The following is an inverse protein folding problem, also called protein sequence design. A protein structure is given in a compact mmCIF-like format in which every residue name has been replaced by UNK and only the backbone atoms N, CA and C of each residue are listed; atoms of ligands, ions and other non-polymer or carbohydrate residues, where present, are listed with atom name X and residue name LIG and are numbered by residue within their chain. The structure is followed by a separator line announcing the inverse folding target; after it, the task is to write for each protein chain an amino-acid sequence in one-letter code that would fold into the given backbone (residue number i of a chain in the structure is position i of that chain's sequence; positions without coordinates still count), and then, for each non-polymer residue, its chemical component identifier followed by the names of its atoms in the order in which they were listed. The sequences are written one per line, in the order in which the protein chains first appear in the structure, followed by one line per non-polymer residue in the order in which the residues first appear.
data_IF_203043953531
#
_entry.id   IF_203043953531
#
_cell.length_a   1.000
_cell.length_b   1.000
_cell.length_c   1.000
_cell.angle_alpha   90.00
_cell.angle_beta   90.00
_cell.angle_gamma   90.00
#
_symmetry.space_group_name_H-M   'P 1'
#
loop_
_entity.id
_entity.type
_entity.pdbx_description
1 polymer ?
#
# COMPACT_ATOMS: atom_id res chain seq x y z
N UNK A 1 -14.39 19.00 -40.45
CA UNK A 1 -13.48 19.26 -39.40
C UNK A 1 -12.01 18.49 -39.36
N UNK A 2 -11.43 19.24 -39.65
CA UNK A 2 -9.68 18.60 -39.50
C UNK A 2 -9.23 18.41 -37.76
N UNK A 3 -9.01 17.08 -37.87
CA UNK A 3 -8.68 16.53 -36.71
C UNK A 3 -6.98 17.60 -36.09
N UNK A 4 -7.50 18.15 -34.86
CA UNK A 4 -6.34 18.93 -34.27
C UNK A 4 -5.84 17.63 -33.18
N UNK A 5 -4.62 17.42 -33.49
CA UNK A 5 -3.38 16.76 -32.67
C UNK A 5 -2.38 17.61 -31.81
N UNK A 6 -1.82 17.29 -30.94
CA UNK A 6 -1.27 17.84 -29.71
C UNK A 6 -0.01 17.19 -29.57
N UNK A 7 1.50 17.69 -29.80
CA UNK A 7 2.04 16.48 -29.18
C UNK A 7 3.35 18.01 -28.66
N UNK A 8 4.01 17.15 -27.49
CA UNK A 8 5.03 18.14 -26.62
C UNK A 8 6.13 17.92 -27.32
N UNK A 9 6.85 19.12 -28.26
CA UNK A 9 8.10 19.17 -28.57
C UNK A 9 8.98 18.30 -28.28
N UNK A 10 10.22 17.31 -28.32
CA UNK A 10 11.27 17.20 -27.76
C UNK A 10 12.36 18.15 -27.25
N UNK A 11 12.65 19.18 -27.91
CA UNK A 11 13.65 19.59 -28.17
C UNK A 11 13.19 21.28 -27.01
N UNK A 12 12.36 21.89 -27.08
CA UNK A 12 11.42 22.96 -26.21
C UNK A 12 10.56 22.75 -25.39
N UNK A 13 9.98 21.64 -24.95
CA UNK A 13 9.10 21.33 -24.70
C UNK A 13 8.04 21.75 -24.26
N UNK A 14 7.85 22.66 -25.83
CA UNK A 14 6.32 23.31 -25.84
C UNK A 14 5.61 22.28 -26.43
N UNK A 15 4.24 22.17 -26.32
CA UNK A 15 2.61 21.44 -27.25
C UNK A 15 3.11 22.39 -27.90
N UNK A 16 3.11 21.37 -29.02
CA UNK A 16 3.02 22.21 -30.94
C UNK A 16 1.45 21.03 -31.18
N UNK A 17 0.71 21.91 -31.78
CA UNK A 17 -0.64 21.42 -32.67
C UNK A 17 -0.58 21.53 -34.41
N UNK A 18 -0.70 20.21 -34.68
CA UNK A 18 -1.14 20.78 -36.37
C UNK A 18 -2.41 20.12 -36.96
N UNK A 19 -2.60 20.70 -37.87
CA UNK A 19 -3.90 20.13 -38.11
C UNK A 19 -3.40 18.70 -39.35
N UNK A 20 -3.92 17.83 -39.18
CA UNK A 20 -3.59 16.31 -39.98
C UNK A 20 -2.13 16.09 -39.65
N UNK A 21 -2.08 15.63 -38.53
CA UNK A 21 -0.73 14.48 -37.70
C UNK A 21 -0.37 13.50 -37.93
N UNK A 22 -0.40 12.83 -38.66
CA UNK A 22 -0.09 11.57 -39.37
C UNK A 22 1.43 10.83 -39.29
N UNK A 23 1.42 9.44 -39.21
CA UNK A 23 2.74 8.78 -39.60
C UNK A 23 3.41 9.14 -40.96
N UNK A 24 4.67 9.31 -41.13
CA UNK A 24 5.54 9.76 -42.10
C UNK A 24 5.58 11.32 -42.60
N UNK A 25 4.90 11.90 -42.24
CA UNK A 25 5.17 13.27 -42.90
C UNK A 25 6.29 14.14 -41.09
N UNK A 26 7.15 15.06 -41.86
CA UNK A 26 7.77 15.98 -40.95
C UNK A 26 7.22 17.10 -40.60
N UNK A 27 6.83 17.14 -39.32
CA UNK A 27 6.78 18.69 -38.71
C UNK A 27 7.60 19.88 -38.30
N UNK A 28 7.54 20.80 -38.31
CA UNK A 28 8.80 22.04 -37.98
C UNK A 28 7.67 22.79 -36.46
N UNK A 29 8.29 22.52 -35.54
CA UNK A 29 7.64 22.86 -34.14
C UNK A 29 7.66 24.57 -34.82
N UNK A 30 6.28 25.15 -34.26
CA UNK A 30 6.40 26.55 -34.32
C UNK A 30 7.20 27.65 -33.27
N UNK A 31 7.49 26.97 -32.17
CA UNK A 31 8.26 27.52 -31.03
C UNK A 31 9.75 27.22 -31.11
N UNK A 32 10.56 26.50 -31.84
CA UNK A 32 11.63 26.20 -31.81
C UNK A 32 12.30 26.22 -33.41
N UNK A 33 11.76 25.45 -34.03
CA UNK A 33 11.92 25.11 -35.65
C UNK A 33 12.75 23.83 -35.44
N UNK A 34 12.03 23.34 -34.58
CA UNK A 34 12.68 21.44 -34.72
C UNK A 34 12.05 20.86 -35.24
N UNK A 35 12.50 19.90 -35.78
CA UNK A 35 11.96 19.16 -37.11
C UNK A 35 11.57 17.95 -36.22
N UNK A 36 9.98 17.46 -36.22
CA UNK A 36 9.30 16.49 -35.60
C UNK A 36 8.88 15.57 -36.25
N UNK A 37 8.98 14.25 -36.23
CA UNK A 37 8.30 13.28 -36.77
C UNK A 37 7.23 12.41 -35.30
N UNK A 38 6.04 11.74 -36.04
CA UNK A 38 5.16 11.46 -35.37
C UNK A 38 5.61 9.90 -35.04
N UNK A 39 6.06 9.35 -34.10
CA UNK A 39 6.46 8.27 -33.86
C UNK A 39 5.65 6.84 -34.28
N UNK A 40 4.95 5.74 -35.31
CA UNK A 40 4.02 5.06 -34.74
C UNK A 40 3.51 4.40 -33.66
N UNK A 41 3.08 4.81 -32.92
CA UNK A 41 2.00 4.77 -31.65
C UNK A 41 0.75 5.79 -31.81
N UNK A 42 0.07 5.56 -32.95
CA UNK A 42 -2.11 5.59 -32.40
C UNK A 42 -2.07 4.81 -31.29
N UNK A 43 -2.62 5.15 -30.60
CA UNK A 43 -3.39 4.76 -29.21
C UNK A 43 -4.62 4.03 -29.59
N UNK A 44 -4.94 3.00 -30.35
CA UNK A 44 -5.69 2.52 -30.89
C UNK A 44 -5.59 1.04 -31.09
N UNK A 45 -4.71 -0.04 -30.16
CA UNK A 45 -5.47 -1.13 -29.85
C UNK A 45 -5.64 -1.22 -28.30
N UNK A 46 -6.89 -1.85 -28.50
CA UNK A 46 -7.67 -2.28 -27.23
C UNK A 46 -6.82 -3.48 -26.45
N UNK A 47 -6.99 -3.22 -25.19
CA UNK A 47 -5.81 -4.38 -24.55
C UNK A 47 -6.25 -5.97 -25.18
N UNK A 48 -5.62 -6.83 -25.77
CA UNK A 48 -5.64 -7.60 -26.27
C UNK A 48 -5.50 -8.56 -24.85
N UNK A 49 -6.16 -9.55 -24.53
CA UNK A 49 -6.04 -10.46 -24.12
C UNK A 49 -5.35 -12.09 -24.57
N UNK A 50 -4.75 -12.61 -23.53
CA UNK A 50 -3.57 -13.43 -24.30
C UNK A 50 -4.50 -14.86 -24.76
N UNK A 51 -4.34 -15.47 -25.68
CA UNK A 51 -4.99 -16.04 -26.55
C UNK A 51 -4.97 -17.27 -25.57
N UNK A 52 -3.97 -17.59 -25.07
CA UNK A 52 -3.39 -18.97 -24.30
C UNK A 52 -2.43 -18.69 -22.93
N UNK A 53 -3.10 -19.35 -22.34
CA UNK A 53 -2.04 -18.93 -20.50
C UNK A 53 -0.78 -19.05 -20.48
N UNK A 54 0.06 -18.37 -20.42
CA UNK A 54 1.76 -18.27 -20.19
C UNK A 54 2.54 -19.55 -19.81
N UNK A 55 3.58 -19.84 -20.20
CA UNK A 55 3.89 -21.08 -20.22
C UNK A 55 4.05 -21.37 -18.47
N UNK A 56 4.22 -20.84 -17.30
CA UNK A 56 4.47 -20.77 -16.18
C UNK A 56 3.23 -21.28 -15.23
N UNK A 57 2.25 -20.45 -15.88
CA UNK A 57 0.52 -20.89 -15.81
C UNK A 57 0.12 -22.60 -16.16
N UNK A 58 0.89 -22.52 -17.58
CA UNK A 58 0.55 -24.10 -17.79
C UNK A 58 1.51 -25.06 -17.01
N UNK A 59 2.35 -25.15 -16.44
CA UNK A 59 3.14 -25.48 -15.37
C UNK A 59 2.35 -25.60 -14.41
N UNK A 60 1.70 -24.61 -14.05
CA UNK A 60 0.96 -25.25 -12.06
C UNK A 60 0.10 -25.54 -12.37
N UNK A 61 -1.14 -25.29 -13.50
CA UNK A 61 -2.21 -25.70 -13.75
C UNK A 61 -1.80 -27.44 -13.66
N UNK A 62 -1.20 -28.10 -14.11
CA UNK A 62 -0.86 -29.22 -13.96
C UNK A 62 -0.22 -30.14 -12.37
N UNK A 63 -0.15 -29.38 -11.19
CA UNK A 63 -0.69 -29.61 -10.10
C UNK A 63 -2.06 -29.05 -9.50
N UNK A 64 -2.56 -30.26 -8.74
CA UNK A 64 -3.72 -29.78 -8.37
C UNK A 64 -4.10 -29.25 -6.97
N UNK A 65 -2.81 -28.65 -6.27
CA UNK A 65 -2.19 -28.27 -5.42
C UNK A 65 -2.59 -26.31 -5.54
N UNK A 66 -2.01 -26.72 -6.85
CA UNK A 66 -2.04 -24.94 -7.26
C UNK A 66 -3.24 -24.44 -8.24
N UNK A 67 -4.25 -25.16 -7.24
CA UNK A 67 -5.53 -24.41 -7.70
C UNK A 67 -6.48 -24.32 -6.68
N UNK A 68 -7.18 -23.23 -6.77
CA UNK A 68 -8.24 -22.44 -5.70
C UNK A 68 -9.17 -21.78 -6.67
N UNK A 69 -10.49 -22.11 -6.69
CA UNK A 69 -11.42 -22.11 -7.60
C UNK A 69 -10.95 -22.02 -8.85
N UNK A 70 -11.45 -20.80 -9.60
CA UNK A 70 -10.74 -20.15 -11.39
C UNK A 70 -9.40 -20.08 -10.93
N UNK A 71 -8.71 -19.96 -9.93
CA UNK A 71 -7.06 -18.82 -9.80
C UNK A 71 -6.18 -20.47 -10.10
N UNK A 72 -5.03 -20.07 -10.77
CA UNK A 72 -4.10 -20.89 -10.21
C UNK A 72 -2.74 -20.17 -9.58
N UNK A 73 -2.04 -20.97 -8.90
CA UNK A 73 -1.39 -19.71 -7.69
C UNK A 73 -0.11 -20.57 -8.14
N UNK A 74 0.26 -19.44 -9.11
CA UNK A 74 2.07 -19.59 -10.16
C UNK A 74 3.09 -19.49 -8.95
N UNK A 75 4.00 -18.62 -8.54
CA UNK A 75 4.62 -18.49 -7.47
C UNK A 75 4.53 -17.87 -6.01
N UNK A 76 4.98 -18.03 -5.10
CA UNK A 76 5.14 -17.34 -3.80
C UNK A 76 5.35 -15.79 -4.14
N UNK A 77 4.71 -14.74 -3.37
CA UNK A 77 5.33 -13.64 -3.50
C UNK A 77 5.55 -13.49 -1.97
N UNK A 78 5.06 -14.11 -1.00
CA UNK A 78 5.36 -13.79 -0.09
C UNK A 78 4.51 -15.04 1.14
N UNK A 79 5.05 -15.15 2.76
CA UNK A 79 4.29 -16.19 3.34
C UNK A 79 4.41 -15.48 4.55
N UNK A 80 3.54 -15.32 5.52
CA UNK A 80 3.36 -14.69 6.83
C UNK A 80 2.32 -15.66 8.01
N UNK A 81 2.03 -14.84 9.22
CA UNK A 81 1.45 -15.97 9.85
C UNK A 81 0.10 -16.47 9.15
N UNK A 82 -0.83 -15.33 8.38
CA UNK A 82 -2.05 -15.65 8.08
C UNK A 82 -1.64 -16.30 6.92
N UNK A 83 -1.34 -16.91 6.29
CA UNK A 83 -1.38 -17.75 5.06
C UNK A 83 0.20 -17.02 3.91
N UNK A 84 -0.12 -17.59 2.88
CA UNK A 84 0.60 -17.36 1.69
C UNK A 84 -0.27 -16.34 0.27
N UNK A 85 0.64 -15.30 0.16
CA UNK A 85 0.51 -14.40 -0.86
C UNK A 85 1.58 -15.26 -2.14
N UNK A 86 0.43 -15.24 -2.77
CA UNK A 86 0.78 -15.63 -4.72
C UNK A 86 0.77 -15.28 -5.41
N UNK A 87 1.41 -15.02 -6.56
CA UNK A 87 1.46 -14.69 -7.90
C UNK A 87 0.30 -15.12 -8.73
N UNK A 88 -0.67 -14.97 -8.58
CA UNK A 88 -1.68 -15.72 -9.54
C UNK A 88 -2.28 -15.70 -10.90
N UNK A 89 -3.24 -16.55 -11.66
CA UNK A 89 -3.79 -16.30 -12.82
C UNK A 89 -5.18 -16.70 -13.00
N UNK A 90 -6.04 -15.44 -13.17
CA UNK A 90 -7.89 -15.45 -12.90
C UNK A 90 -7.25 -16.63 -14.84
N UNK A 91 -8.24 -17.50 -14.51
CA UNK A 91 -8.53 -18.21 -15.56
C UNK A 91 -9.80 -17.99 -16.20
N UNK A 92 -10.41 -16.77 -15.88
CA UNK A 92 -11.99 -16.42 -16.58
C UNK A 92 -11.24 -14.74 -17.50
N UNK A 93 -10.93 -14.47 -16.72
CA UNK A 93 -10.41 -13.12 -17.12
C UNK A 93 -9.18 -12.68 -17.70
N UNK A 94 -8.17 -13.82 -17.92
CA UNK A 94 -7.13 -13.89 -17.84
C UNK A 94 -5.78 -13.06 -18.03
N UNK A 95 -5.73 -12.54 -16.73
CA UNK A 95 -5.17 -12.33 -15.92
C UNK A 95 -4.15 -11.91 -14.96
N UNK A 96 -2.91 -11.50 -14.32
CA UNK A 96 -2.38 -11.63 -13.53
C UNK A 96 -3.02 -10.83 -12.21
N UNK A 97 -2.67 -11.65 -11.05
CA UNK A 97 -3.50 -11.29 -9.52
C UNK A 97 -2.59 -11.54 -8.39
N UNK A 98 -2.67 -10.84 -7.52
CA UNK A 98 -2.16 -11.54 -6.48
C UNK A 98 -3.58 -12.31 -5.78
N UNK A 99 -2.91 -13.41 -5.14
CA UNK A 99 -4.14 -14.56 -4.82
C UNK A 99 -3.13 -14.73 -3.02
N UNK A 100 -4.11 -14.05 -1.78
CA UNK A 100 -3.68 -14.42 -0.34
C UNK A 100 -4.66 -15.43 -0.24
N UNK A 101 -3.84 -16.82 -0.05
CA UNK A 101 -4.35 -17.73 0.77
C UNK A 101 -4.01 -18.08 2.00
N UNK A 102 -5.49 -18.27 3.10
CA UNK A 102 -4.99 -18.02 3.97
C UNK A 102 -5.21 -19.16 4.64
N UNK A 103 -4.68 -19.88 5.69
CA UNK A 103 -4.18 -21.12 6.99
C UNK A 103 -4.91 -20.82 7.55
N UNK A 104 -6.19 -21.26 7.32
CA UNK A 104 -7.44 -21.57 8.71
C UNK A 104 -7.10 -22.38 9.36
N UNK A 105 -6.46 -23.09 9.71
CA UNK A 105 -6.69 -24.85 10.06
C UNK A 105 -7.16 -24.99 11.84
N UNK A 106 -7.90 -24.03 12.59
CA UNK A 106 -8.33 -24.05 13.29
C UNK A 106 -9.33 -22.72 13.93
N UNK A 107 -9.66 -22.36 12.66
CA UNK A 107 -10.30 -20.66 12.66
C UNK A 107 -11.77 -21.34 12.64
N UNK A 108 -13.11 -20.67 14.02
CA UNK A 108 -14.63 -20.98 14.31
C UNK A 108 -15.36 -19.95 13.27
N UNK A 109 -16.68 -20.72 13.31
CA UNK A 109 -17.35 -20.10 12.25
C UNK A 109 -17.69 -18.61 12.28
N UNK A 110 -17.45 -18.54 13.77
CA UNK A 110 -17.47 -16.83 13.79
C UNK A 110 -16.62 -15.75 13.56
N UNK A 111 -15.47 -16.34 13.56
CA UNK A 111 -14.73 -15.66 12.95
C UNK A 111 -14.19 -15.71 11.14
N UNK A 112 -14.75 -16.66 11.01
CA UNK A 112 -15.05 -16.74 9.48
C UNK A 112 -16.29 -15.88 8.65
N UNK A 113 -17.37 -15.59 9.57
CA UNK A 113 -18.51 -15.25 9.18
C UNK A 113 -17.71 -13.61 9.22
N UNK A 114 -16.94 -12.84 10.24
CA UNK A 114 -16.72 -11.68 10.59
C UNK A 114 -15.65 -11.34 8.99
N UNK A 115 -14.47 -12.03 8.80
CA UNK A 115 -13.86 -12.02 7.68
C UNK A 115 -14.78 -11.95 6.68
N UNK A 116 -15.82 -12.92 6.10
CA UNK A 116 -16.52 -12.58 5.33
C UNK A 116 -17.12 -11.40 5.12
N UNK A 117 -17.58 -10.67 5.83
CA UNK A 117 -18.03 -9.52 6.02
C UNK A 117 -17.10 -8.54 6.26
N UNK A 118 -15.91 -8.29 6.66
CA UNK A 118 -15.02 -7.49 6.52
C UNK A 118 -14.32 -7.52 4.95
N UNK A 119 -14.14 -8.53 4.26
CA UNK A 119 -13.52 -8.98 3.02
C UNK A 119 -14.69 -7.99 2.10
N UNK A 120 -15.73 -8.19 2.29
CA UNK A 120 -16.91 -7.50 1.38
C UNK A 120 -16.99 -5.97 1.54
N UNK A 121 -16.82 -5.60 2.61
CA UNK A 121 -17.01 -4.06 2.65
C UNK A 121 -15.48 -3.36 2.22
N UNK A 122 -14.42 -4.45 2.36
CA UNK A 122 -13.05 -3.82 1.67
C UNK A 122 -13.27 -4.05 -0.23
N UNK A 123 -14.00 -4.79 -0.44
CA UNK A 123 -13.89 -5.12 -1.47
C UNK A 123 -14.93 -3.80 -2.33
N UNK A 124 -15.94 -3.14 -1.66
CA UNK A 124 -16.73 -2.04 -1.92
C UNK A 124 -15.52 -1.01 -1.66
N UNK A 125 -14.50 -1.05 -1.42
CA UNK A 125 -13.35 0.73 -1.90
C UNK A 125 -13.27 0.63 -2.73
N UNK A 126 -13.65 2.11 -3.39
CA UNK A 126 -12.76 2.31 -4.91
C UNK A 126 -12.01 3.74 -4.46
N UNK A 127 -10.68 3.36 -4.38
CA UNK A 127 -9.63 4.83 -4.25
C UNK A 127 -8.44 4.01 -5.01
N UNK A 128 -7.73 5.56 -5.71
CA UNK A 128 -6.46 5.35 -6.15
C UNK A 128 -5.14 4.42 -5.16
N UNK A 129 -5.13 5.08 -4.08
CA UNK A 129 -4.29 4.64 -2.66
C UNK A 129 -4.24 3.10 -2.13
N UNK A 130 -5.27 2.62 -2.38
CA UNK A 130 -5.84 1.02 -1.87
C UNK A 130 -5.74 -0.05 -2.98
N UNK A 131 -5.15 -1.00 -2.65
CA UNK A 131 -5.27 -1.88 -3.76
C UNK A 131 -6.46 -2.77 -4.25
N UNK A 132 -7.44 -2.75 -5.04
CA UNK A 132 -8.50 -3.39 -5.34
C UNK A 132 -8.46 -4.92 -5.08
N UNK A 133 -9.44 -5.04 -4.30
CA UNK A 133 -10.12 -6.49 -4.33
C UNK A 133 -11.03 -6.80 -5.01
N UNK A 134 -10.65 -8.15 -5.95
CA UNK A 134 -11.77 -8.41 -6.92
C UNK A 134 -12.84 -9.51 -6.33
N UNK A 135 -11.78 -10.29 -5.73
CA UNK A 135 -12.56 -11.53 -5.25
C UNK A 135 -12.03 -12.32 -4.13
N UNK A 136 -13.55 -12.84 -3.02
CA UNK A 136 -13.13 -13.52 -1.89
C UNK A 136 -13.55 -14.64 -2.39
N UNK A 137 -13.32 -15.67 -1.58
CA UNK A 137 -13.92 -17.08 -2.19
C UNK A 137 -13.46 -18.22 -0.96
N UNK A 138 -14.18 -19.72 -1.22
CA UNK A 138 -13.45 -20.93 -0.31
C UNK A 138 -13.35 -22.28 -1.51
N UNK A 139 -12.67 -22.99 -1.90
CA UNK A 139 -12.38 -23.78 -2.45
C UNK A 139 -11.72 -25.04 -1.34
N UNK A 140 -12.24 -26.08 -1.69
CA UNK A 140 -11.84 -27.39 -0.81
C UNK A 140 -11.52 -26.84 0.80
N UNK A 141 -11.90 -26.13 1.47
CA UNK A 141 -11.78 -25.60 2.73
C UNK A 141 -10.59 -24.29 2.87
N UNK A 142 -9.85 -24.34 1.36
CA UNK A 142 -8.88 -23.11 1.65
C UNK A 142 -9.77 -21.67 1.09
N UNK A 143 -9.55 -21.03 2.03
CA UNK A 143 -10.20 -19.23 1.81
C UNK A 143 -8.87 -18.61 1.48
N UNK A 144 -9.75 -17.83 0.61
CA UNK A 144 -8.66 -16.66 -0.40
C UNK A 144 -9.03 -15.74 -0.54
N UNK A 145 -8.43 -14.35 -0.98
CA UNK A 145 -8.55 -13.50 -1.01
C UNK A 145 -7.95 -12.92 -2.63
N UNK A 146 -8.28 -12.32 -3.61
CA UNK A 146 -7.64 -11.83 -4.76
C UNK A 146 -7.98 -10.15 -4.89
N UNK A 147 -6.68 -9.77 -4.86
CA UNK A 147 -6.41 -8.53 -5.46
C UNK A 147 -6.15 -8.27 -6.49
N UNK A 148 -5.64 -6.89 -6.88
CA UNK A 148 -4.65 -6.48 -7.78
C UNK A 148 -2.99 -6.96 -7.62
N UNK A 149 -2.59 -7.43 -8.79
CA UNK A 149 -1.16 -7.49 -8.47
C UNK A 149 -0.63 -6.16 -8.79
N UNK A 150 -0.17 -5.74 -7.77
CA UNK A 150 1.05 -4.31 -7.59
C UNK A 150 2.28 -5.10 -8.60
N UNK A 151 2.51 -4.60 -9.56
CA UNK A 151 3.77 -4.46 -10.23
C UNK A 151 4.46 -3.85 -9.66
N UNK A 152 5.48 -3.67 -8.83
CA UNK A 152 6.53 -3.02 -8.38
C UNK A 152 7.29 -3.55 -6.75
N UNK A 153 7.61 -2.82 -5.70
CA UNK A 153 8.34 -2.82 -4.68
C UNK A 153 7.59 -2.64 -3.47
N UNK A 154 7.58 -3.10 -2.15
CA UNK A 154 7.27 -2.56 -0.96
C UNK A 154 8.07 -0.95 -0.95
N UNK A 155 7.24 -0.27 0.03
CA UNK A 155 8.10 0.56 0.63
C UNK A 155 9.06 1.02 1.38
N UNK A 156 9.52 -0.65 2.21
CA UNK A 156 10.12 -1.04 2.53
C UNK A 156 11.57 -1.24 2.10
N UNK A 157 11.23 -2.00 0.57
CA UNK A 157 12.19 -2.19 -0.10
C UNK A 157 12.45 -1.03 -0.63
N UNK A 158 12.05 0.01 -1.20
CA UNK A 158 12.13 1.36 -1.87
C UNK A 158 13.68 2.31 -0.91
N UNK A 159 12.50 2.26 0.42
CA UNK A 159 13.52 2.95 1.49
C UNK A 159 14.50 2.29 2.38
N UNK A 160 14.49 0.87 1.83
CA UNK A 160 15.78 0.09 2.56
C UNK A 160 17.28 0.88 2.84
N UNK A 161 17.48 1.16 3.84
CA UNK A 161 18.72 1.83 3.99
C UNK A 161 19.89 1.28 3.25
N UNK A 162 20.81 2.65 2.62
CA UNK A 162 21.48 2.16 2.07
C UNK A 162 23.00 3.06 2.96
N UNK A 163 24.71 2.17 2.89
CA UNK A 163 25.41 2.81 3.36
C UNK A 163 25.44 4.46 2.27
N UNK A 164 26.17 5.49 3.13
CA UNK A 164 26.23 7.07 2.47
C UNK A 164 24.97 7.19 1.20
N UNK A 165 23.96 6.65 1.34
CA UNK A 165 22.85 7.32 0.40
C UNK A 165 21.69 7.54 1.90
N UNK A 166 21.48 9.10 1.93
CA UNK A 166 20.42 9.57 2.70
C UNK A 166 18.89 9.36 1.44
N UNK A 167 18.26 9.00 2.26
CA UNK A 167 16.42 9.06 2.29
C UNK A 167 16.48 10.63 1.93
N UNK A 168 15.42 10.72 0.54
CA UNK A 168 14.61 12.04 -0.16
C UNK A 168 13.94 11.98 1.57
N UNK A 169 13.55 13.30 1.93
CA UNK A 169 12.52 12.98 2.84
C UNK A 169 11.42 13.68 2.38
N UNK A 170 11.66 14.54 1.09
CA UNK A 170 10.05 14.59 0.35
C UNK A 170 9.75 13.48 -0.08
N UNK A 171 10.07 12.71 -0.94
CA UNK A 171 9.84 11.18 -1.18
C UNK A 171 9.21 10.64 0.11
N UNK A 172 9.91 10.45 1.28
CA UNK A 172 9.31 9.76 2.19
C UNK A 172 8.33 10.46 2.41
N UNK A 173 8.30 11.74 2.84
CA UNK A 173 6.73 12.01 3.10
C UNK A 173 5.49 12.14 2.31
N UNK A 174 5.51 12.22 0.87
CA UNK A 174 4.71 11.77 -0.32
C UNK A 174 3.89 10.62 -0.07
N UNK A 175 4.94 9.63 -0.39
CA UNK A 175 4.34 8.39 -0.19
C UNK A 175 3.50 7.74 1.13
N UNK A 176 4.05 8.65 2.43
CA UNK A 176 3.20 7.95 3.28
C UNK A 176 1.74 8.74 3.43
N UNK A 177 2.39 10.15 2.74
CA UNK A 177 1.22 10.88 2.90
C UNK A 177 0.04 10.24 1.89
N UNK A 178 0.46 9.97 0.48
CA UNK A 178 -0.20 9.32 -0.49
C UNK A 178 -1.08 7.68 -0.01
N UNK A 179 -0.61 7.03 0.89
CA UNK A 179 -0.77 5.87 1.43
C UNK A 179 -1.92 6.51 2.57
N UNK A 180 -1.66 7.49 3.64
CA UNK A 180 -2.60 8.41 4.50
C UNK A 180 -4.35 8.49 3.90
N UNK A 181 -3.89 9.00 2.43
CA UNK A 181 -5.23 9.28 1.97
C UNK A 181 -5.80 8.10 1.34
N UNK A 182 -5.55 6.83 1.33
CA UNK A 182 -6.07 5.84 1.03
C UNK A 182 -6.35 5.03 2.52
N UNK A 183 -6.04 5.70 3.31
CA UNK A 183 -6.30 4.85 4.77
C UNK A 183 -7.74 5.72 4.98
N UNK A 184 -7.74 7.10 5.11
CA UNK A 184 -8.37 8.19 5.21
C UNK A 184 -10.41 7.32 4.57
N UNK A 185 -10.14 7.02 2.85
CA UNK A 185 -10.95 6.54 2.64
C UNK A 185 -12.02 4.95 3.16
N UNK A 186 -10.20 4.65 3.71
CA UNK A 186 -11.11 3.20 4.72
C UNK A 186 -11.83 3.61 6.12
N UNK A 187 -11.18 4.50 6.68
CA UNK A 187 -11.60 5.14 7.92
C UNK A 187 -13.13 5.88 8.05
N UNK A 188 -13.48 6.75 7.05
CA UNK A 188 -14.81 6.74 6.48
C UNK A 188 -15.54 6.08 6.46
N UNK A 189 -15.49 5.09 6.20
CA UNK A 189 -16.48 4.12 6.00
C UNK A 189 -16.34 2.90 7.26
N UNK A 190 -15.36 2.93 8.53
CA UNK A 190 -15.69 2.84 9.65
C UNK A 190 -14.53 1.43 10.13
N UNK A 191 -13.75 1.45 8.75
CA UNK A 191 -12.86 0.03 8.17
C UNK A 191 -11.44 0.79 9.21
N UNK A 192 -10.94 -0.16 9.78
CA UNK A 192 -9.67 0.37 10.55
C UNK A 192 -8.53 -1.40 9.77
N UNK A 193 -7.63 -0.56 9.32
CA UNK A 193 -6.55 -1.30 8.71
C UNK A 193 -5.70 -2.58 9.66
N UNK A 194 -5.32 -2.01 10.92
CA UNK A 194 -4.93 -2.59 11.89
C UNK A 194 -3.17 -3.34 11.72
N UNK A 195 -2.35 -2.90 10.36
CA UNK A 195 -1.45 -3.47 10.18
C UNK A 195 -0.48 -2.49 9.00
N UNK A 196 -0.88 -1.26 9.15
CA UNK A 196 -0.30 -0.09 8.44
C UNK A 196 1.27 -0.26 8.40
N UNK A 197 1.90 -0.75 7.86
CA UNK A 197 3.94 -0.36 7.65
C UNK A 197 4.35 -0.11 6.11
N UNK A 198 5.74 -0.03 6.15
CA UNK A 198 6.08 -0.11 4.84
C UNK A 198 6.30 -1.23 4.35
N UNK A 199 6.05 -2.52 4.59
CA UNK A 199 6.26 -3.54 4.39
C UNK A 199 4.49 -3.77 3.09
N UNK A 200 3.42 -3.15 3.77
CA UNK A 200 2.07 -3.21 3.37
C UNK A 200 1.42 -2.15 2.78
N UNK A 201 3.07 -1.39 2.11
CA UNK A 201 2.78 -0.38 1.28
C UNK A 201 3.58 -0.57 -0.14
N UNK A 202 2.84 -0.90 -1.23
CA UNK A 202 3.39 -0.88 -2.53
C UNK A 202 3.74 0.04 -3.76
N UNK A 203 4.93 0.34 -3.68
CA UNK A 203 5.60 1.37 -4.87
C UNK A 203 4.78 0.81 -6.19
N UNK A 204 4.74 1.20 -7.08
CA UNK A 204 4.63 1.07 -8.76
C UNK A 204 5.91 1.67 -9.14
N UNK A 205 6.35 1.21 -11.03
CA UNK A 205 7.41 2.17 -11.39
C UNK A 205 6.80 3.43 -11.79
N UNK A 206 6.05 3.25 -11.56
CA UNK A 206 5.06 5.05 -12.01
C UNK A 206 5.00 5.87 -10.99
N UNK A 207 5.84 5.25 -9.48
CA UNK A 207 5.82 5.92 -8.32
C UNK A 207 4.55 6.28 -7.35
N UNK A 208 3.21 5.37 -8.01
CA UNK A 208 2.22 5.61 -7.68
C UNK A 208 2.18 4.43 -6.32
N UNK A 209 1.38 4.97 -5.49
CA UNK A 209 1.97 4.14 -3.84
C UNK A 209 0.05 3.30 -3.47
N UNK A 210 -0.25 2.32 -3.43
CA UNK A 210 -0.89 1.37 -3.25
C UNK A 210 -0.40 0.93 -1.59
N UNK A 211 -1.70 1.02 -0.51
CA UNK A 211 -1.84 -0.15 0.37
C UNK A 211 -2.53 -1.53 -0.08
N UNK A 212 -2.05 -2.27 1.04
CA UNK A 212 -2.09 -3.63 0.60
C UNK A 212 -2.64 -4.23 1.53
N UNK A 213 -2.64 -5.50 1.89
CA UNK A 213 -3.49 -6.65 3.01
C UNK A 213 -3.96 -5.85 4.03
N UNK A 214 -5.13 -5.16 3.44
CA UNK A 214 -6.09 -4.43 4.41
C UNK A 214 -6.28 -5.75 5.80
N UNK A 215 -6.42 -5.26 7.14
CA UNK A 215 -5.73 -6.70 8.18
C UNK A 215 -7.07 -7.39 8.14
N UNK A 216 -8.42 -7.32 7.13
CA UNK A 216 -9.61 -8.31 7.05
C UNK A 216 -9.19 -9.91 7.54
N UNK A 217 -8.03 -10.13 7.28
CA UNK A 217 -7.69 -12.29 8.18
C UNK A 217 -7.21 -11.77 9.38
N UNK A 218 -7.67 -10.71 9.63
CA UNK A 218 -7.09 -11.11 11.55
C UNK A 218 -8.24 -11.17 12.62
N UNK A 219 -8.15 -12.42 13.45
CA UNK A 219 -9.41 -12.49 14.20
C UNK A 219 -9.36 -11.27 15.07
N UNK A 220 -10.58 -10.46 15.35
CA UNK A 220 -10.85 -9.58 16.37
C UNK A 220 -11.19 -10.46 17.71
N UNK A 221 -10.42 -10.05 19.05
CA UNK A 221 -10.76 -10.17 19.87
C UNK A 221 -9.29 -11.21 20.54
N UNK A 222 -9.22 -11.77 21.70
CA UNK A 222 -7.88 -12.03 22.45
C UNK A 222 -7.98 -13.69 22.13
N UNK A 223 -8.00 -14.15 20.73
CA UNK A 223 -8.26 -15.43 20.50
C UNK A 223 -6.51 -15.40 19.69
N UNK A 224 -5.72 -14.51 19.66
CA UNK A 224 -4.24 -15.31 19.43
C UNK A 224 -3.61 -16.11 20.25
N UNK A 225 -4.55 -17.38 21.31
CA UNK A 225 -3.79 -17.92 21.59
C UNK A 225 -3.89 -19.34 20.88
N UNK A 226 -3.10 -19.13 20.18
CA UNK A 226 -2.48 -20.95 20.09
C UNK A 226 -1.40 -21.55 20.97
N UNK A 227 -1.54 -22.41 21.88
CA UNK A 227 -0.67 -22.67 23.25
C UNK A 227 0.77 -22.58 23.20
N UNK A 228 1.11 -21.79 24.05
CA UNK A 228 2.29 -22.06 24.36
C UNK A 228 2.83 -20.71 24.34
N UNK A 229 2.64 -19.34 23.41
CA UNK A 229 2.77 -17.85 23.57
C UNK A 229 1.87 -17.23 22.76
N UNK A 230 1.97 -15.78 23.16
CA UNK A 230 1.54 -14.78 22.88
C UNK A 230 1.42 -14.18 21.35
N UNK A 231 1.19 -14.48 20.09
CA UNK A 231 1.69 -14.68 18.74
C UNK A 231 0.48 -12.99 18.91
N UNK A 232 1.25 -11.40 18.71
CA UNK A 232 1.12 -10.66 18.61
C UNK A 232 0.21 -10.42 16.92
N UNK A 233 -0.67 -10.04 16.29
CA UNK A 233 -1.23 -9.88 15.62
C UNK A 233 -0.66 -8.65 14.51
N UNK A 234 0.62 -8.64 14.27
CA UNK A 234 1.14 -7.73 13.47
C UNK A 234 2.75 -7.46 13.41
N UNK A 235 3.25 -6.52 12.99
CA UNK A 235 5.03 -6.48 12.92
C UNK A 235 4.66 -5.40 14.55
N UNK A 236 5.13 -5.93 15.63
CA UNK A 236 5.01 -4.80 17.04
C UNK A 236 5.61 -3.43 16.91
N UNK A 237 6.67 -3.27 16.46
CA UNK A 237 7.71 -2.33 15.96
C UNK A 237 6.90 -1.01 15.29
N UNK A 238 5.57 -1.02 14.86
CA UNK A 238 4.91 -0.21 13.98
C UNK A 238 3.62 -0.09 15.23
N UNK A 239 2.82 -1.36 15.84
CA UNK A 239 1.66 -1.65 16.85
C UNK A 239 1.57 -0.14 17.53
N UNK A 240 0.47 0.30 17.56
CA UNK A 240 0.56 1.12 18.59
C UNK A 240 -0.11 0.97 19.92
N UNK A 241 0.62 1.37 21.01
CA UNK A 241 0.63 0.94 22.20
C UNK A 241 -0.72 0.39 23.10
N UNK A 242 -2.13 0.66 22.56
CA UNK A 242 -3.49 0.18 22.66
C UNK A 242 -3.73 -0.98 22.21
N UNK A 243 -3.05 -1.64 20.83
CA UNK A 243 -3.24 -2.76 20.35
C UNK A 243 -2.28 -4.18 21.19
N UNK A 244 -1.39 -3.66 22.09
CA UNK A 244 -0.87 -4.53 22.77
C UNK A 244 -1.85 -5.14 24.28
N UNK A 245 -2.72 -4.18 24.32
CA UNK A 245 -3.73 -4.04 25.39
C UNK A 245 -4.86 -5.38 25.28
N UNK A 246 -4.71 -5.65 24.08
CA UNK A 246 -5.65 -7.00 23.53
C UNK A 246 -7.04 -6.22 23.82
N UNK A 247 -7.52 -5.67 24.06
CA UNK A 247 -8.47 -5.01 24.29
C UNK A 247 -8.82 -4.11 22.81
N UNK A 248 -9.56 -5.44 21.47
CA UNK A 248 -9.72 -4.79 20.15
C UNK A 248 -10.54 -3.45 20.21
N UNK A 249 -11.54 -3.00 21.22
CA UNK A 249 -12.47 -2.36 21.27
C UNK A 249 -11.74 -0.65 21.34
N UNK A 250 -10.21 -0.66 21.29
CA UNK A 250 -9.13 0.58 22.16
C UNK A 250 -8.83 0.52 20.72
N UNK A 251 -9.08 -0.17 19.69
CA UNK A 251 -8.14 0.28 18.24
C UNK A 251 -9.25 0.64 17.31
N UNK A 252 -8.79 2.16 17.09
CA UNK A 252 -9.85 3.11 15.94
C UNK A 252 -8.94 3.78 14.65
N UNK A 253 -9.12 4.03 14.52
CA UNK A 253 -8.61 4.87 13.29
C UNK A 253 -7.48 5.71 13.67
N UNK A 254 -7.11 5.77 15.24
CA UNK A 254 -5.91 6.81 15.46
C UNK A 254 -4.72 5.23 15.91
N UNK A 255 -5.26 4.20 15.89
CA UNK A 255 -4.25 3.65 15.78
C UNK A 255 -3.29 3.66 15.10
N UNK A 256 -4.09 3.57 13.82
CA UNK A 256 -3.87 3.53 12.17
C UNK A 256 -2.81 4.62 12.16
N UNK A 257 -3.38 5.92 12.58
CA UNK A 257 -2.76 7.13 12.72
C UNK A 257 -0.90 6.81 12.94
N UNK A 258 -1.13 6.16 14.44
CA UNK A 258 0.07 6.10 15.32
C UNK A 258 1.24 5.09 14.21
N UNK A 259 0.35 4.26 13.68
CA UNK A 259 1.34 3.03 12.77
C UNK A 259 2.29 3.69 11.18
N UNK A 260 1.59 4.76 10.99
CA UNK A 260 1.91 6.12 9.88
C UNK A 260 2.78 6.27 10.01
N UNK A 261 3.10 7.19 11.42
CA UNK A 261 3.90 8.20 12.38
C UNK A 261 5.10 7.15 12.08
N UNK A 262 5.03 5.95 12.74
CA UNK A 262 6.28 4.98 13.19
C UNK A 262 6.47 4.58 11.50
N UNK A 263 5.95 4.60 10.43
CA UNK A 263 6.18 4.12 9.91
C UNK A 263 7.00 4.82 8.75
N UNK A 264 6.57 6.26 8.79
CA UNK A 264 7.24 7.56 8.56
C UNK A 264 8.85 7.86 9.42
N UNK A 265 8.76 7.97 10.37
CA UNK A 265 9.87 7.66 11.41
C UNK A 265 10.95 6.82 10.92
N UNK A 266 10.72 5.70 10.68
CA UNK A 266 11.72 4.46 10.49
C UNK A 266 12.21 5.03 8.49
N UNK A 267 10.98 5.24 7.90
CA UNK A 267 11.32 5.53 6.17
C UNK A 267 12.79 6.51 6.71
N UNK A 268 12.62 7.70 7.29
CA UNK A 268 13.23 8.93 7.54
C UNK A 268 14.28 8.73 8.12
N UNK A 269 14.71 7.87 9.27
CA UNK A 269 15.60 7.41 9.91
C UNK A 269 16.59 6.19 9.52
N UNK A 270 16.00 5.29 9.07
CA UNK A 270 15.97 3.76 8.64
C UNK A 270 16.10 3.03 10.53
N UNK A 271 15.97 3.35 11.43
CA UNK A 271 15.67 2.96 12.83
C UNK A 271 13.90 3.17 13.21
N UNK A 272 13.35 1.69 13.65
CA UNK A 272 12.25 1.43 14.52
C UNK A 272 12.72 2.69 15.33
N UNK A 273 10.95 3.15 15.57
CA UNK A 273 10.38 3.93 16.68
C UNK A 273 11.08 3.94 18.40
N UNK A 274 10.90 2.91 18.73
CA UNK A 274 11.73 1.78 19.71
C UNK A 274 12.65 0.69 19.39
N UNK A 275 13.41 0.83 19.13
CA UNK A 275 14.23 -0.60 18.65
C UNK A 275 14.65 -1.43 19.81
N UNK A 276 14.53 -2.52 19.54
CA UNK A 276 14.54 -3.75 20.54
C UNK A 276 15.09 -5.44 19.91
N UNK A 277 15.31 -6.36 20.59
CA UNK A 277 15.94 -7.06 20.57
C UNK A 277 14.72 -7.99 20.32
N UNK A 278 13.42 -7.85 20.50
CA UNK A 278 12.10 -8.86 19.70
C UNK A 278 10.79 -7.76 20.24
N UNK A 279 10.08 -8.03 19.26
CA UNK A 279 8.45 -7.29 18.83
C UNK A 279 7.50 -6.78 19.99
N UNK A 280 7.76 -7.52 21.42
CA UNK A 280 7.40 -8.01 22.46
C UNK A 280 8.17 -6.52 23.53
N UNK A 281 9.38 -6.16 23.38
CA UNK A 281 10.40 -5.69 24.40
C UNK A 281 9.86 -3.75 23.12
N UNK A 282 9.58 -4.68 21.83
CA UNK A 282 9.16 -2.40 21.20
C UNK A 282 7.79 -2.48 21.49
N UNK A 283 6.83 -3.33 21.58
CA UNK A 283 5.95 -2.97 22.30
C UNK A 283 5.63 -2.12 23.32
N UNK A 284 6.24 -3.02 24.51
CA UNK A 284 6.72 -2.75 25.90
C UNK A 284 6.76 -1.48 25.91
N UNK A 285 8.36 -0.72 25.18
CA UNK A 285 8.81 0.56 25.07
C UNK A 285 7.68 1.82 24.64
N UNK A 286 6.67 1.10 23.76
CA UNK A 286 5.71 2.12 22.96
C UNK A 286 4.74 2.17 24.16
N UNK A 287 4.82 1.55 24.90
CA UNK A 287 3.74 1.72 26.54
C UNK A 287 3.90 3.16 27.43
N UNK A 288 5.79 2.37 27.62
CA UNK A 288 5.82 3.51 28.56
C UNK A 288 7.03 4.67 28.31
N UNK A 289 7.66 4.88 27.21
CA UNK A 289 8.74 5.88 26.17
C UNK A 289 7.73 6.77 25.67
N UNK A 290 8.77 7.98 25.94
CA UNK A 290 8.16 8.84 24.83
C UNK A 290 8.87 8.70 23.27
N UNK A 291 8.53 9.12 22.09
CA UNK A 291 8.75 8.73 21.30
C UNK A 291 9.94 9.66 20.57
N UNK A 292 10.91 9.36 20.49
CA UNK A 292 12.29 9.91 19.61
C UNK A 292 11.60 11.19 18.57
N UNK A 293 12.38 12.58 18.96
CA UNK A 293 11.98 13.26 17.67
C UNK A 293 12.52 12.97 16.21
N UNK A 294 12.01 13.08 15.26
CA UNK A 294 12.93 12.91 14.26
C UNK A 294 14.06 13.75 13.73
N UNK A 295 13.72 14.67 14.26
CA UNK A 295 14.97 15.66 13.79
C UNK A 295 16.10 15.66 15.25
N UNK A 296 16.25 14.68 15.80
CA UNK A 296 17.36 14.13 16.52
C UNK A 296 17.98 13.73 15.57
N UNK A 297 17.59 12.61 15.15
CA UNK A 297 18.51 11.44 13.80
C UNK A 297 18.59 11.86 12.57
N UNK A 298 17.82 12.73 11.86
CA UNK A 298 17.87 13.66 10.83
C UNK A 298 17.26 14.94 10.80
N UNK A 299 18.66 15.89 11.14
CA UNK A 299 18.37 17.45 11.33
C UNK A 299 18.05 17.82 10.13
N UNK A 300 17.97 17.26 9.18
CA UNK A 300 17.28 17.62 7.70
C UNK A 300 15.91 17.90 7.49
N UNK A 301 15.32 17.26 8.36
CA UNK A 301 13.80 17.16 8.10
C UNK A 301 12.80 18.57 8.76
N UNK A 302 12.40 19.17 8.14
CA UNK A 302 11.50 19.96 8.60
C UNK A 302 10.81 20.34 9.51
N UNK A 303 10.91 21.22 10.35
CA UNK A 303 10.37 21.03 11.90
C UNK A 303 8.43 21.03 11.88
N UNK A 304 8.05 21.54 10.63
CA UNK A 304 6.58 20.93 10.82
C UNK A 304 6.62 19.56 10.83
N UNK A 305 7.11 18.72 9.86
CA UNK A 305 7.25 16.72 9.74
C UNK A 305 7.45 16.69 10.71
N UNK A 306 8.22 16.96 11.76
CA UNK A 306 8.81 16.47 13.14
C UNK A 306 7.26 16.36 14.02
N UNK A 307 6.91 17.63 14.08
CA UNK A 307 5.88 17.86 14.92
C UNK A 307 4.56 17.07 14.02
N UNK A 308 4.53 16.60 13.03
CA UNK A 308 3.24 16.05 12.86
C UNK A 308 3.49 14.44 13.36
N UNK A 309 5.06 13.76 12.75
CA UNK A 309 5.58 12.61 13.93
C UNK A 309 5.24 12.22 15.31
N UNK A 310 5.74 13.31 16.04
CA UNK A 310 5.77 13.28 17.13
C UNK A 310 4.04 13.39 17.73
N UNK A 311 3.15 14.12 16.72
CA UNK A 311 1.62 13.97 17.16
C UNK A 311 1.48 12.43 16.94
N UNK A 312 1.41 12.34 15.68
CA UNK A 312 1.00 10.80 15.15
C UNK A 312 1.43 9.95 16.20
N UNK A 313 2.78 9.58 16.79
CA UNK A 313 3.37 8.85 17.68
C UNK A 313 2.68 9.08 19.38
N UNK A 314 2.21 10.31 19.66
CA UNK A 314 2.01 10.32 20.92
C UNK A 314 1.37 8.93 21.68
N UNK A 315 1.60 8.97 22.95
CA UNK A 315 1.16 7.65 23.87
C UNK A 315 0.10 7.53 23.38
N UNK A 316 -0.81 8.80 23.77
CA UNK A 316 -2.61 8.85 24.21
C UNK A 316 -2.91 9.06 23.07
N UNK A 317 -3.95 8.05 22.84
CA UNK A 317 -4.57 8.19 21.55
C UNK A 317 -5.11 9.66 21.46
N UNK A 318 -5.80 9.96 22.38
CA UNK A 318 -6.63 11.48 22.56
C UNK A 318 -5.38 12.52 22.02
N UNK A 319 -4.38 12.38 21.87
CA UNK A 319 -3.30 13.44 21.50
C UNK A 319 -2.47 13.14 19.92
N UNK A 320 -3.23 11.96 19.40
CA UNK A 320 -2.94 12.10 17.70
C UNK A 320 -4.00 12.76 16.70
N UNK A 321 -4.00 13.04 15.96
CA UNK A 321 -4.54 13.22 14.78
C UNK A 321 -6.22 12.32 14.61
N UNK A 322 -7.25 12.55 14.47
CA UNK A 322 -8.39 12.10 15.02
C UNK A 322 -8.37 10.79 14.31
N UNK A 323 -7.92 11.07 12.72
CA UNK A 323 -7.94 9.70 11.49
C UNK A 323 -6.81 10.00 10.89
N UNK A 324 -6.38 9.27 9.58
CA UNK A 324 -5.99 9.45 8.67
C UNK A 324 -5.93 10.65 7.36
N UNK A 325 -6.98 11.55 7.67
CA UNK A 325 -7.63 11.98 7.17
C UNK A 325 -6.79 13.63 7.57
N UNK A 326 -7.16 13.63 8.87
CA UNK A 326 -6.16 14.73 9.66
C UNK A 326 -4.34 14.73 9.17
N UNK A 327 -4.36 13.83 9.59
CA UNK A 327 -3.04 13.31 9.47
C UNK A 327 -2.13 13.61 8.03
N UNK A 328 -2.93 13.08 7.17
CA UNK A 328 -2.09 13.39 5.80
C UNK A 328 -2.42 14.87 5.16
N UNK A 329 -3.37 15.54 6.09
CA UNK A 329 -4.14 17.27 6.03
C UNK A 329 -2.86 18.02 6.20
N UNK A 330 -2.12 17.39 7.41
CA UNK A 330 -0.67 18.07 8.29
C UNK A 330 0.88 17.90 7.58
N UNK A 331 0.42 16.82 7.60
CA UNK A 331 1.60 16.69 6.50
C UNK A 331 1.67 17.64 5.39
N UNK A 332 0.40 18.09 4.37
CA UNK A 332 0.44 18.80 3.11
C UNK A 332 0.58 20.10 3.72
N UNK A 333 0.58 20.61 4.81
CA UNK A 333 0.75 22.00 5.62
C UNK A 333 2.37 21.91 5.97
N UNK A 334 2.97 20.84 6.23
CA UNK A 334 4.04 20.54 6.88
C UNK A 334 5.27 20.34 5.83
N UNK A 335 4.53 20.28 4.51
CA UNK A 335 5.35 19.85 3.02
C UNK A 335 5.50 21.49 2.62
N UNK A 336 4.73 22.66 2.75
CA UNK A 336 4.50 23.82 2.31
C UNK A 336 3.40 23.62 0.91
N UNK A 337 3.02 22.45 0.69
CA UNK A 337 1.75 22.90 -0.04
C UNK A 337 0.46 23.78 0.19
N UNK A 338 0.34 25.09 0.16
CA UNK A 338 -0.46 25.72 0.63
C UNK A 338 -2.16 25.00 0.31
N UNK A 339 -2.74 25.15 1.05
CA UNK A 339 -4.17 25.10 0.55
C UNK A 339 -4.40 26.14 -0.05
N UNK A 340 -4.96 26.12 -1.08
CA UNK A 340 -5.95 27.26 -2.27
C UNK A 340 -6.95 27.59 -1.32
N UNK A 341 -6.71 28.83 -0.71
CA UNK A 341 -7.79 29.79 0.08
C UNK A 341 -8.85 29.10 0.65
N UNK A 342 -9.31 29.88 2.05
CA UNK A 342 -9.95 30.16 2.65
C UNK A 342 -10.43 31.34 2.47
#
# INVERSE_FOLDING_TARGET
MAEMTSMTCPQCRKIAVAPNWHAGTTYRCPNCGATMVPSKKAPSESPQLPDAPPPDVVEAMGKAANRVGRYVLVSVLGSGAMGQLWRGWDTSLKRWVAVKVMNFQDVCAEDLARFRREAKMAAALDHPHLAPIYDFGETNGKHYLVMKLIEGRTVEEVFRPRAGVKTDAAAAVDVVRRAARGLAHMHARGIVHRDVKPGNMMQDPEGHVYLTDFGLAKPAEGQGLTGGGMVFMGTPAFMAPEAARGQAKDVDARSDVYSLGASLFMILTGRALFPAPNGMESLRRAQSEVAPRVRTVRPDVSAGVDEVIARATAREKAQRYADAREFADALDEAAGARRPGN
#
